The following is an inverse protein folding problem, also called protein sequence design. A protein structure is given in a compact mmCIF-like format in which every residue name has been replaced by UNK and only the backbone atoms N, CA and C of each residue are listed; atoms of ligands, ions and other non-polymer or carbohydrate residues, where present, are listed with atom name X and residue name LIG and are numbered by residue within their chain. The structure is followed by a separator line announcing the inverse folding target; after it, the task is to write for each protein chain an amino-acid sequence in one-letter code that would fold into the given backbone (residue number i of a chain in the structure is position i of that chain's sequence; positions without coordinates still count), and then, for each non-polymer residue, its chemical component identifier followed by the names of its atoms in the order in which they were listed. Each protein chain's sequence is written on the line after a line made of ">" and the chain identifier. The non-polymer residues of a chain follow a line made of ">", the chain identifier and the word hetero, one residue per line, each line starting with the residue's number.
data_IF_277254419889
#
_entry.id   IF_277254419889
#
_cell.length_a   1.000
_cell.length_b   1.000
_cell.length_c   1.000
_cell.angle_alpha   90.00
_cell.angle_beta   90.00
_cell.angle_gamma   90.00
#
_symmetry.space_group_name_H-M   'P 1'
#
loop_
_entity.id
_entity.type
_entity.pdbx_description
1 polymer ?
#
# COMPACT_ATOMS: atom_id res chain seq x y z
N UNK A 1 2.57 38.15 -18.35
CA UNK A 1 3.81 37.29 -18.01
C UNK A 1 4.39 37.67 -17.02
N UNK A 2 3.99 36.51 -16.03
CA UNK A 2 3.78 36.02 -14.76
C UNK A 2 5.76 36.00 -14.57
N UNK A 3 6.39 37.16 -13.28
CA UNK A 3 7.54 36.63 -12.87
C UNK A 3 7.70 35.76 -12.39
N UNK A 4 8.42 34.78 -12.88
CA UNK A 4 8.86 33.80 -11.70
C UNK A 4 10.25 34.19 -11.00
N UNK A 5 10.03 33.47 -9.53
CA UNK A 5 11.18 33.60 -8.36
C UNK A 5 11.97 32.60 -9.20
N UNK A 6 13.70 33.14 -8.54
CA UNK A 6 15.16 32.89 -8.95
C UNK A 6 14.89 31.81 -8.88
N UNK A 7 14.34 30.81 -7.43
CA UNK A 7 15.11 30.19 -7.64
C UNK A 7 13.95 28.57 -8.34
N UNK A 8 13.26 29.08 -8.89
CA UNK A 8 12.61 28.29 -9.81
C UNK A 8 13.41 28.51 -10.83
N UNK A 9 13.54 30.12 -11.72
CA UNK A 9 14.36 29.92 -12.50
C UNK A 9 15.69 28.76 -12.63
N UNK A 10 16.25 29.55 -11.61
CA UNK A 10 17.50 28.41 -11.49
C UNK A 10 16.99 26.89 -11.82
N UNK A 11 16.31 25.96 -11.11
CA UNK A 11 15.66 25.17 -11.15
C UNK A 11 15.16 24.42 -12.79
N UNK A 12 14.82 25.57 -13.69
CA UNK A 12 14.55 25.38 -14.85
C UNK A 12 15.93 25.53 -15.67
N UNK A 13 16.49 26.25 -14.95
CA UNK A 13 17.84 26.76 -15.85
C UNK A 13 18.78 25.48 -15.86
N UNK A 14 18.80 24.54 -14.36
CA UNK A 14 19.82 23.42 -14.57
C UNK A 14 19.04 21.94 -15.09
N UNK A 15 17.76 21.93 -15.78
CA UNK A 15 16.87 20.84 -16.13
C UNK A 15 16.95 21.03 -17.57
N UNK A 16 17.16 22.34 -17.82
CA UNK A 16 16.35 22.55 -19.88
C UNK A 16 17.67 23.34 -19.94
N UNK A 17 19.07 22.99 -20.02
CA UNK A 17 20.03 23.90 -20.34
C UNK A 17 19.54 24.44 -21.90
N UNK A 18 19.30 24.05 -23.05
CA UNK A 18 19.16 24.72 -23.59
C UNK A 18 18.47 25.66 -24.15
N UNK A 19 17.63 26.74 -22.81
CA UNK A 19 16.13 27.17 -22.44
C UNK A 19 16.88 28.79 -22.21
N UNK A 20 17.92 29.04 -22.93
CA UNK A 20 18.93 30.53 -22.56
C UNK A 20 17.58 31.86 -22.35
N UNK A 21 16.08 31.47 -22.94
CA UNK A 21 14.97 32.52 -22.41
C UNK A 21 13.94 31.60 -21.51
N UNK A 22 13.60 32.24 -20.74
CA UNK A 22 12.37 31.55 -20.03
C UNK A 22 11.07 32.29 -20.41
N UNK A 23 11.17 32.90 -22.08
CA UNK A 23 9.64 33.59 -22.67
C UNK A 23 9.06 31.97 -22.62
N UNK A 24 9.40 30.79 -23.01
CA UNK A 24 9.19 29.59 -23.83
C UNK A 24 8.58 28.55 -22.74
N UNK A 25 8.50 28.76 -21.42
CA UNK A 25 8.26 27.44 -20.44
C UNK A 25 6.74 27.24 -20.65
N UNK A 26 5.95 26.39 -21.03
CA UNK A 26 4.26 25.88 -20.94
C UNK A 26 3.73 26.18 -19.53
N UNK A 27 2.49 26.50 -19.23
CA UNK A 27 2.00 26.28 -18.28
C UNK A 27 2.10 25.02 -17.50
N UNK A 28 2.15 23.86 -18.33
CA UNK A 28 2.59 22.70 -17.92
C UNK A 28 3.63 21.78 -17.37
N UNK A 29 4.45 22.68 -17.83
CA UNK A 29 5.93 22.32 -17.46
C UNK A 29 5.87 23.42 -15.92
N UNK A 30 5.54 24.63 -16.21
CA UNK A 30 5.82 25.91 -15.13
C UNK A 30 5.60 24.93 -13.35
N UNK A 31 4.18 23.91 -13.65
CA UNK A 31 3.31 23.35 -12.95
C UNK A 31 4.12 22.50 -11.92
N UNK A 32 5.21 21.91 -12.94
CA UNK A 32 6.17 20.47 -12.94
C UNK A 32 7.36 21.34 -11.95
N UNK A 33 7.32 22.34 -12.24
CA UNK A 33 8.99 22.96 -11.65
C UNK A 33 8.57 23.58 -10.45
N UNK A 34 7.46 24.06 -10.38
CA UNK A 34 6.23 24.48 -9.29
C UNK A 34 6.45 23.72 -8.08
N UNK A 35 5.75 22.18 -8.26
CA UNK A 35 5.84 20.86 -8.05
C UNK A 35 6.78 20.78 -6.70
N UNK A 36 8.05 20.43 -8.17
CA UNK A 36 9.39 20.10 -8.03
C UNK A 36 10.09 21.18 -6.97
N UNK A 37 10.13 22.35 -6.57
CA UNK A 37 10.75 23.21 -6.29
C UNK A 37 9.78 23.07 -4.32
N UNK A 38 8.61 23.22 -4.41
CA UNK A 38 7.74 22.90 -3.61
C UNK A 38 7.92 21.38 -2.65
N UNK A 39 8.29 20.48 -4.06
CA UNK A 39 8.77 19.32 -3.27
C UNK A 39 10.25 19.12 -2.75
N UNK A 40 11.32 19.80 -3.81
CA UNK A 40 12.12 20.60 -3.01
C UNK A 40 13.06 21.05 -1.79
N UNK A 41 11.84 21.48 -1.54
CA UNK A 41 11.69 22.58 -0.14
C UNK A 41 11.11 21.76 0.94
N UNK A 42 10.17 20.90 0.83
CA UNK A 42 9.32 20.00 1.80
C UNK A 42 10.65 19.00 1.89
N UNK A 43 11.56 18.33 0.74
CA UNK A 43 12.55 17.61 0.58
C UNK A 43 14.02 18.05 1.06
N UNK A 44 14.51 19.51 1.23
CA UNK A 44 15.73 19.72 1.85
C UNK A 44 15.59 20.04 3.52
N UNK A 45 14.44 19.59 3.86
CA UNK A 45 13.55 18.84 5.30
C UNK A 45 14.21 17.44 5.54
N UNK A 46 14.22 16.68 3.99
CA UNK A 46 14.05 14.75 3.67
C UNK A 46 15.34 14.77 3.37
N UNK A 47 16.43 15.26 3.03
CA UNK A 47 17.98 15.46 3.07
C UNK A 47 19.03 15.68 4.40
N UNK A 48 18.25 14.46 5.12
CA UNK A 48 19.26 14.48 6.82
C UNK A 48 19.04 12.62 6.95
N UNK A 49 20.09 12.42 6.69
CA UNK A 49 20.53 11.18 6.24
C UNK A 49 19.72 9.53 6.70
N UNK A 50 18.94 9.21 5.24
CA UNK A 50 18.64 8.70 4.43
C UNK A 50 16.98 7.61 4.90
N UNK A 51 16.51 8.52 5.72
CA UNK A 51 15.22 8.40 6.74
C UNK A 51 13.85 8.14 6.18
N UNK A 52 13.96 8.36 5.31
CA UNK A 52 12.56 8.67 4.50
C UNK A 52 12.03 7.74 3.44
N UNK A 53 11.48 6.66 3.36
CA UNK A 53 10.43 6.06 2.49
C UNK A 53 10.30 6.58 1.30
N UNK A 54 10.35 6.00 -0.03
CA UNK A 54 9.92 6.53 -1.08
C UNK A 54 8.29 6.30 -1.34
N UNK A 55 7.62 7.30 -2.26
CA UNK A 55 6.25 6.92 -2.05
C UNK A 55 6.37 5.74 -3.37
N UNK A 56 4.98 5.13 -3.06
CA UNK A 56 5.01 4.44 -4.17
C UNK A 56 4.74 5.15 -5.75
N UNK A 57 4.03 5.95 -5.74
CA UNK A 57 3.42 7.00 -6.93
C UNK A 57 5.56 7.01 -7.96
N UNK A 58 6.31 7.76 -6.49
CA UNK A 58 7.40 7.85 -7.02
C UNK A 58 8.49 7.04 -7.76
N UNK A 59 8.85 6.07 -7.08
CA UNK A 59 9.18 4.73 -7.43
C UNK A 59 8.76 4.18 -9.14
N UNK A 60 7.25 4.18 -9.00
CA UNK A 60 6.93 3.71 -10.42
C UNK A 60 6.44 4.40 -11.24
N UNK A 61 7.34 5.57 -11.10
CA UNK A 61 7.39 6.74 -12.07
C UNK A 61 5.63 7.15 -12.65
N UNK A 62 4.67 7.22 -11.56
CA UNK A 62 3.31 7.36 -12.10
C UNK A 62 2.74 8.29 -12.91
N UNK A 63 2.00 7.92 -13.94
CA UNK A 63 1.21 9.67 -14.90
C UNK A 63 -0.12 9.60 -13.84
N UNK A 64 0.37 10.96 -13.64
CA UNK A 64 -0.72 12.02 -12.49
C UNK A 64 -1.84 12.50 -13.22
N UNK A 65 -2.24 11.86 -14.13
CA UNK A 65 -3.45 12.52 -15.04
C UNK A 65 -4.53 11.45 -14.86
N UNK A 66 -4.06 9.98 -14.41
CA UNK A 66 -4.91 8.60 -13.95
C UNK A 66 -4.72 8.60 -12.77
N UNK A 67 -6.28 8.27 -11.77
CA UNK A 67 -5.97 8.44 -10.90
C UNK A 67 -7.21 7.16 -10.12
N UNK A 68 -7.68 6.48 -11.21
CA UNK A 68 -8.79 5.33 -10.85
C UNK A 68 -9.98 6.16 -10.77
N UNK A 69 -9.93 7.09 -11.26
CA UNK A 69 -11.64 7.76 -10.96
C UNK A 69 -12.67 7.12 -11.77
N UNK A 70 -13.93 7.21 -11.22
CA UNK A 70 -14.76 6.02 -11.98
C UNK A 70 -15.24 4.67 -11.99
N UNK A 71 -13.79 4.31 -11.28
CA UNK A 71 -13.58 2.64 -11.47
C UNK A 71 -13.76 2.22 -9.70
N UNK A 72 -14.64 0.81 -9.70
CA UNK A 72 -14.73 0.60 -7.79
C UNK A 72 -13.50 -0.90 -8.04
N UNK A 73 -12.38 -0.87 -6.83
CA UNK A 73 -12.14 -1.82 -6.45
C UNK A 73 -12.35 -2.73 -5.58
N UNK A 74 -13.01 -3.96 -5.84
CA UNK A 74 -13.11 -4.74 -4.50
C UNK A 74 -11.91 -5.32 -3.89
N UNK A 75 -12.24 -5.21 -2.61
CA UNK A 75 -10.84 -6.20 -1.45
C UNK A 75 -11.22 -6.87 -0.70
N UNK A 76 -10.74 -8.39 -0.66
CA UNK A 76 -10.89 -9.65 -0.62
C UNK A 76 -9.78 -9.66 0.51
N UNK A 77 -10.25 -9.86 2.20
CA UNK A 77 -9.19 -9.53 3.04
C UNK A 77 -9.68 -10.09 4.51
N UNK A 78 -9.05 -10.32 5.30
CA UNK A 78 -9.40 -10.79 6.82
C UNK A 78 -9.98 -9.80 7.23
N UNK A 79 -10.28 -8.32 6.79
CA UNK A 79 -10.57 -6.90 8.07
C UNK A 79 -10.01 -5.67 7.25
N UNK A 80 -11.10 -4.89 7.62
CA UNK A 80 -10.84 -3.66 6.82
C UNK A 80 -11.11 -2.71 8.50
N UNK A 81 -10.68 -1.13 8.33
CA UNK A 81 -11.14 -0.10 8.84
C UNK A 81 -11.18 0.95 8.02
N UNK A 82 -12.01 1.83 8.35
CA UNK A 82 -12.65 3.37 7.58
C UNK A 82 -11.41 4.70 7.86
N UNK A 83 -10.36 4.29 7.01
CA UNK A 83 -9.06 5.10 7.27
C UNK A 83 -9.36 6.47 6.59
N UNK A 84 -9.01 7.32 7.06
CA UNK A 84 -8.96 9.00 6.41
C UNK A 84 -8.67 9.02 5.19
N UNK A 85 -7.65 8.24 4.86
CA UNK A 85 -7.10 8.20 3.32
C UNK A 85 -7.89 7.73 2.55
N UNK A 86 -9.64 7.25 2.69
CA UNK A 86 -10.68 6.50 2.12
C UNK A 86 -11.57 7.37 2.37
N UNK A 87 -11.62 8.11 3.29
CA UNK A 87 -13.11 8.35 3.95
C UNK A 87 -12.86 10.05 3.86
N UNK A 88 -11.72 10.85 3.84
CA UNK A 88 -11.30 12.16 3.56
C UNK A 88 -10.78 13.01 2.61
N UNK A 89 -11.36 13.74 1.71
CA UNK A 89 -12.55 14.22 2.02
C UNK A 89 -13.88 13.97 2.17
N UNK A 90 -13.85 13.25 1.11
CA UNK A 90 -14.97 11.83 0.75
C UNK A 90 -15.09 10.53 0.68
N UNK A 91 -16.26 10.38 1.57
CA UNK A 91 -16.03 8.77 1.88
C UNK A 91 -16.33 8.25 0.28
N UNK A 92 -15.08 7.38 -0.12
CA UNK A 92 -14.99 6.41 -1.18
C UNK A 92 -15.29 5.01 -0.92
N UNK A 93 -15.29 4.47 0.39
CA UNK A 93 -16.06 3.38 0.44
C UNK A 93 -17.28 3.01 0.75
N UNK A 94 -17.77 2.69 -0.62
CA UNK A 94 -19.14 2.70 -1.44
C UNK A 94 -20.13 1.10 -0.84
N UNK A 95 -19.38 0.74 -0.26
CA UNK A 95 -19.55 -0.65 0.18
C UNK A 95 -18.87 -1.48 1.06
N UNK A 96 -19.32 -2.26 2.08
CA UNK A 96 -18.76 -3.40 3.25
C UNK A 96 -19.84 -4.28 3.40
N UNK A 97 -19.22 -5.43 3.51
CA UNK A 97 -19.92 -6.91 3.33
C UNK A 97 -18.72 -7.82 4.41
N UNK A 98 -19.18 -7.75 5.51
CA UNK A 98 -18.56 -9.09 6.57
C UNK A 98 -19.25 -10.44 6.31
N UNK A 99 -18.99 -11.48 5.42
CA UNK A 99 -19.02 -12.74 5.20
C UNK A 99 -19.17 -13.27 6.97
N UNK A 100 -18.55 -13.17 7.88
CA UNK A 100 -19.00 -13.96 8.92
C UNK A 100 -20.18 -14.03 9.98
N UNK A 101 -21.12 -12.79 9.29
CA UNK A 101 -22.31 -12.50 9.58
C UNK A 101 -23.47 -12.44 8.81
N UNK A 102 -24.63 -12.64 8.97
CA UNK A 102 -25.42 -13.15 7.87
C UNK A 102 -25.97 -11.67 7.41
N UNK A 103 -25.69 -10.36 8.76
CA UNK A 103 -26.40 -8.88 8.56
C UNK A 103 -24.81 -7.74 8.45
N UNK A 104 -24.03 -8.34 8.11
CA UNK A 104 -22.87 -7.66 7.92
C UNK A 104 -23.29 -6.39 7.33
N UNK A 105 -23.95 -4.89 8.20
CA UNK A 105 -23.74 -3.63 7.23
C UNK A 105 -22.41 -2.78 7.35
N UNK A 106 -22.26 -1.64 6.66
CA UNK A 106 -21.56 -0.61 6.84
C UNK A 106 -21.09 0.06 8.11
N UNK A 107 -22.03 -0.33 9.16
CA UNK A 107 -22.01 0.17 11.16
C UNK A 107 -20.66 -0.73 11.75
N UNK A 108 -20.94 -2.23 11.09
CA UNK A 108 -19.85 -3.27 12.05
C UNK A 108 -18.31 -2.80 11.56
N UNK A 109 -18.34 -2.07 10.33
CA UNK A 109 -16.69 -1.64 9.94
C UNK A 109 -15.91 -0.35 10.82
N UNK A 110 -16.77 -0.04 11.57
CA UNK A 110 -16.55 0.91 12.91
C UNK A 110 -16.02 0.21 14.33
N UNK A 111 -16.42 -0.96 14.29
CA UNK A 111 -15.72 -2.17 15.52
C UNK A 111 -14.37 -2.62 14.78
N UNK A 112 -13.04 -2.26 14.77
CA UNK A 112 -12.33 -3.06 14.07
C UNK A 112 -11.49 -3.69 15.57
N UNK A 113 -11.34 -5.43 14.83
CA UNK A 113 -10.60 -6.11 15.48
C UNK A 113 -9.22 -6.10 14.77
N UNK A 114 -8.34 -7.35 15.76
CA UNK A 114 -6.90 -7.14 15.35
C UNK A 114 -6.75 -7.80 14.17
N UNK A 115 -7.65 -8.51 13.03
CA UNK A 115 -7.03 -8.38 11.86
C UNK A 115 -7.56 -7.36 10.77
N UNK A 116 -7.95 -6.36 11.50
CA UNK A 116 -9.05 -5.43 10.42
C UNK A 116 -7.56 -4.84 9.54
N UNK A 117 -6.39 -4.75 10.61
CA UNK A 117 -4.87 -3.87 9.95
C UNK A 117 -4.86 -4.60 8.32
N UNK A 118 -4.44 -5.42 7.95
CA UNK A 118 -3.93 -6.22 6.83
C UNK A 118 -5.17 -5.56 5.48
N UNK A 119 -6.01 -6.00 5.64
CA UNK A 119 -6.95 -5.27 4.45
C UNK A 119 -7.36 -3.88 4.65
N UNK A 120 -7.37 -3.34 5.34
CA UNK A 120 -6.82 -1.62 5.40
C UNK A 120 -5.81 -1.16 4.99
N UNK A 121 -4.33 -1.98 4.87
CA UNK A 121 -3.47 -1.63 4.23
C UNK A 121 -3.51 -1.98 2.68
N UNK A 122 -3.88 -3.17 2.62
CA UNK A 122 -3.94 -2.91 1.14
C UNK A 122 -4.88 -2.57 0.32
N UNK A 123 -6.15 -1.86 1.06
CA UNK A 123 -7.15 -1.04 0.36
C UNK A 123 -6.70 0.52 0.18
N UNK A 124 -5.67 0.60 1.46
CA UNK A 124 -4.96 1.90 1.42
C UNK A 124 -3.84 2.34 0.26
N UNK A 125 -3.03 1.44 0.39
CA UNK A 125 -1.82 1.33 -0.67
C UNK A 125 -2.40 1.18 -1.71
N UNK A 126 -3.56 0.75 -2.42
CA UNK A 126 -3.94 0.77 -3.59
C UNK A 126 -4.51 1.84 -3.87
N UNK A 127 -5.79 2.67 -3.13
CA UNK A 127 -6.39 3.27 -3.86
C UNK A 127 -6.84 4.98 -2.11
N UNK A 128 -5.48 4.41 -1.05
CA UNK A 128 -5.50 5.67 -0.04
C UNK A 128 -5.28 6.97 -1.13
N UNK A 129 -5.25 8.20 -0.39
CA UNK A 129 -5.36 9.54 -0.98
C UNK A 129 -4.01 10.16 -0.22
N UNK A 130 -3.45 9.38 0.90
CA UNK A 130 -2.60 10.25 1.61
C UNK A 130 -2.72 11.23 2.25
N UNK A 131 -4.12 11.43 2.45
CA UNK A 131 -4.48 12.64 3.67
C UNK A 131 -3.54 12.88 4.78
N UNK A 132 -3.37 11.96 5.57
CA UNK A 132 -2.49 11.79 6.91
C UNK A 132 -0.55 12.41 6.59
N UNK A 133 -0.24 12.11 5.26
CA UNK A 133 0.75 12.69 4.88
C UNK A 133 0.97 13.66 3.87
N UNK A 134 -0.12 15.13 3.40
CA UNK A 134 -0.52 15.40 2.19
C UNK A 134 -0.63 15.40 0.85
N UNK A 135 -0.82 13.75 1.02
CA UNK A 135 -0.65 13.45 -0.57
C UNK A 135 0.67 12.44 -0.85
N UNK A 136 1.66 12.50 0.13
CA UNK A 136 2.79 12.19 -0.22
C UNK A 136 2.81 10.34 -0.58
N UNK A 137 1.89 10.00 0.65
CA UNK A 137 1.84 8.43 0.91
C UNK A 137 0.74 8.07 -0.05
N UNK A 138 0.08 8.58 -0.83
CA UNK A 138 -1.11 8.18 -1.77
C UNK A 138 -0.97 7.26 -3.09
N UNK A 139 -2.02 5.86 -2.60
CA UNK A 139 -1.52 4.76 -3.72
C UNK A 139 -2.03 5.63 -5.33
N UNK A 140 -1.50 4.68 -6.19
CA UNK A 140 -1.96 5.11 -7.44
C UNK A 140 -3.38 5.30 -7.70
N UNK A 141 -4.21 4.73 -7.33
CA UNK A 141 -5.67 4.92 -7.69
C UNK A 141 -6.18 5.64 -6.41
N UNK A 142 -5.59 6.72 -6.33
CA UNK A 142 -6.39 7.55 -5.30
C UNK A 142 -7.33 8.47 -5.07
N UNK A 143 -8.67 8.01 -6.49
CA UNK A 143 -9.60 8.38 -6.66
C UNK A 143 -10.71 7.64 -7.10
N UNK A 144 -9.97 5.87 -6.81
CA UNK A 144 -11.46 4.95 -6.93
C UNK A 144 -12.14 5.28 -6.11
N UNK A 145 -13.40 4.49 -5.85
CA UNK A 145 -14.08 3.77 -5.01
C UNK A 145 -13.67 2.18 -4.44
N UNK A 146 -13.90 1.96 -3.19
CA UNK A 146 -13.58 0.77 -3.08
C UNK A 146 -14.90 -0.09 -2.46
N UNK A 147 -14.93 -1.57 -2.68
CA UNK A 147 -15.81 -2.37 -1.89
C UNK A 147 -15.00 -3.25 -1.15
N UNK A 148 -15.34 -3.42 0.32
CA UNK A 148 -14.70 -4.25 1.38
C UNK A 148 -15.35 -5.27 1.42
N UNK A 149 -14.58 -6.32 1.43
CA UNK A 149 -15.51 -7.52 1.67
C UNK A 149 -14.47 -8.31 2.85
N UNK A 150 -15.20 -8.51 3.76
CA UNK A 150 -13.99 -9.18 4.80
C UNK A 150 -14.38 -11.01 4.79
N UNK A 151 -13.44 -11.67 4.69
CA UNK A 151 -13.50 -13.17 4.68
C UNK A 151 -13.64 -13.89 6.05
N UNK A 152 -12.96 -13.52 6.97
CA UNK A 152 -12.29 -13.96 8.31
C UNK A 152 -12.15 -13.21 9.26
N UNK A 153 -11.81 -13.94 10.54
CA UNK A 153 -12.24 -12.88 11.63
C UNK A 153 -10.47 -12.74 12.37
N UNK A 154 -9.65 -13.34 12.33
CA UNK A 154 -8.31 -13.73 12.66
C UNK A 154 -7.89 -15.33 12.53
N UNK A 155 -6.58 -14.67 11.61
CA UNK A 155 -5.83 -16.40 11.35
C UNK A 155 -6.21 -16.80 9.85
N UNK A 156 -6.13 -17.84 9.19
CA UNK A 156 -6.05 -18.69 8.02
C UNK A 156 -7.25 -17.86 7.30
N UNK A 157 -7.73 -17.22 6.31
CA UNK A 157 -8.28 -16.99 5.16
C UNK A 157 -8.38 -18.62 4.60
N UNK A 158 -9.19 -19.23 4.46
CA UNK A 158 -9.65 -20.63 4.23
C UNK A 158 -10.48 -20.19 2.27
N UNK A 159 -10.18 -21.39 1.53
CA UNK A 159 -10.55 -21.48 0.22
C UNK A 159 -11.99 -21.08 0.05
N UNK A 160 -12.90 -21.69 0.73
CA UNK A 160 -14.34 -20.98 0.82
C UNK A 160 -14.44 -19.99 1.49
N UNK A 161 -13.85 -19.50 2.47
CA UNK A 161 -13.99 -18.00 2.48
C UNK A 161 -13.76 -16.97 1.01
N UNK A 162 -12.53 -17.31 0.40
CA UNK A 162 -12.61 -16.55 -0.66
C UNK A 162 -13.67 -16.87 -1.69
N UNK A 163 -13.89 -17.83 -2.32
CA UNK A 163 -15.00 -18.58 -2.74
C UNK A 163 -16.12 -17.91 -2.51
N UNK A 164 -16.70 -17.81 -1.22
CA UNK A 164 -17.67 -16.57 -1.13
C UNK A 164 -17.64 -15.28 -1.62
N UNK A 165 -16.55 -14.75 -1.06
CA UNK A 165 -15.88 -13.69 -1.53
C UNK A 165 -16.43 -13.08 -2.99
N UNK A 166 -15.60 -13.99 -3.48
CA UNK A 166 -15.59 -14.03 -5.37
C UNK A 166 -17.19 -13.72 -5.48
N UNK A 167 -18.17 -15.23 -5.46
CA UNK A 167 -19.18 -15.02 -5.88
C UNK A 167 -20.01 -14.31 -5.34
N UNK A 168 -20.22 -13.20 -3.76
CA UNK A 168 -20.57 -12.26 -3.43
C UNK A 168 -20.01 -10.68 -4.69
N UNK A 169 -18.95 -10.74 -5.36
CA UNK A 169 -18.28 -9.91 -6.28
C UNK A 169 -19.47 -9.51 -7.28
N UNK A 170 -19.70 -11.15 -7.91
CA UNK A 170 -20.08 -11.46 -8.95
C UNK A 170 -21.80 -11.11 -9.07
N UNK A 171 -22.25 -11.48 -7.96
CA UNK A 171 -24.00 -11.08 -7.89
C UNK A 171 -23.82 -9.23 -7.43
N UNK A 172 -23.18 -8.70 -6.96
CA UNK A 172 -23.16 -7.58 -6.97
C UNK A 172 -22.15 -6.31 -7.79
N UNK A 173 -21.95 -7.34 -8.74
CA UNK A 173 -20.76 -6.38 -9.71
C UNK A 173 -21.42 -4.96 -10.34
N UNK A 174 -22.87 -5.20 -10.82
CA UNK A 174 -23.27 -3.97 -10.97
C UNK A 174 -23.88 -3.22 -10.13
N UNK A 175 -24.38 -3.75 -9.31
CA UNK A 175 -24.52 -2.41 -7.93
C UNK A 175 -23.65 -2.06 -7.87
N UNK A 176 -22.61 -2.10 -7.56
CA UNK A 176 -21.31 -1.61 -7.33
C UNK A 176 -20.08 -0.65 -8.59
N UNK A 177 -20.54 -1.46 -9.47
CA UNK A 177 -19.56 -0.94 -10.82
C UNK A 177 -18.40 -1.48 -10.49
N UNK A 178 -17.99 -2.84 -9.78
CA UNK A 178 -16.96 -3.52 -9.47
C UNK A 178 -16.31 -3.55 -11.20
N UNK A 179 -15.08 -3.36 -11.06
CA UNK A 179 -14.38 -3.73 -12.51
C UNK A 179 -12.98 -4.27 -12.20
N UNK A 180 -12.46 -4.01 -10.96
CA UNK A 180 -11.01 -4.33 -10.12
C UNK A 180 -10.96 -5.17 -9.21
N UNK A 181 -10.69 -6.59 -8.81
CA UNK A 181 -10.95 -7.68 -7.37
C UNK A 181 -9.28 -7.70 -7.01
N UNK A 182 -8.97 -7.15 -6.09
CA UNK A 182 -7.68 -7.40 -5.06
C UNK A 182 -8.03 -8.20 -4.08
N UNK A 183 -7.14 -9.87 -4.38
CA UNK A 183 -7.02 -10.57 -3.06
C UNK A 183 -5.85 -10.99 -2.58
N UNK A 184 -5.66 -10.36 -1.82
CA UNK A 184 -3.77 -10.16 -0.90
C UNK A 184 -4.15 -11.48 0.14
N UNK A 185 -4.31 -12.51 -0.61
CA UNK A 185 -4.29 -13.74 0.61
C UNK A 185 -4.24 -15.18 -0.73
N UNK A 186 -3.47 -15.97 0.08
CA UNK A 186 -3.50 -17.31 -1.18
C UNK A 186 -4.28 -18.41 -0.47
N UNK A 187 -4.91 -19.42 -1.41
CA UNK A 187 -5.67 -20.41 -0.55
C UNK A 187 -5.08 -21.58 0.34
N UNK A 188 -5.50 -22.97 0.64
CA UNK A 188 -5.48 -23.89 1.25
C UNK A 188 -3.89 -25.02 0.39
N UNK A 189 -4.43 -24.99 -0.65
CA UNK A 189 -3.52 -26.10 -1.14
C UNK A 189 -3.31 -25.54 -3.00
N UNK A 190 -2.45 -26.25 -3.24
CA UNK A 190 -2.17 -26.32 -4.82
C UNK A 190 -2.92 -27.01 -5.20
N UNK A 191 -3.80 -26.81 -6.48
CA UNK A 191 -4.67 -27.50 -7.08
C UNK A 191 -5.01 -27.12 -8.78
N UNK A 192 -5.51 -27.87 -9.32
CA UNK A 192 -5.69 -28.00 -11.03
C UNK A 192 -6.75 -27.07 -11.24
N UNK A 193 -6.04 -26.17 -12.10
CA UNK A 193 -7.76 -24.78 -12.47
C UNK A 193 -8.97 -25.17 -12.68
N UNK A 194 -8.32 -26.33 -13.62
CA UNK A 194 -10.16 -26.94 -14.46
C UNK A 194 -10.87 -27.90 -12.99
N UNK A 195 -10.19 -27.99 -11.83
CA UNK A 195 -11.47 -28.85 -11.35
C UNK A 195 -11.31 -28.15 -9.61
N UNK A 196 -10.20 -27.31 -9.27
CA UNK A 196 -10.91 -26.27 -8.18
C UNK A 196 -11.74 -25.32 -8.29
N UNK A 197 -12.76 -25.15 -7.92
CA UNK A 197 -13.84 -24.40 -7.55
C UNK A 197 -13.22 -22.50 -7.12
N UNK A 198 -11.77 -22.63 -6.86
CA UNK A 198 -11.59 -21.07 -6.54
C UNK A 198 -11.10 -20.75 -8.17
N UNK A 199 -10.59 -21.28 -8.53
CA UNK A 199 -9.72 -20.88 -10.11
C UNK A 199 -11.17 -20.94 -11.02
N UNK A 200 -12.15 -22.23 -11.21
CA UNK A 200 -13.34 -21.33 -12.04
C UNK A 200 -14.03 -20.35 -11.33
N UNK A 201 -13.96 -19.73 -10.10
CA UNK A 201 -15.13 -18.35 -9.59
C UNK A 201 -13.79 -17.41 -10.29
N UNK A 202 -12.57 -17.12 -10.78
CA UNK A 202 -11.66 -16.25 -11.17
C UNK A 202 -12.05 -16.38 -12.89
N UNK A 203 -12.18 -17.42 -13.03
CA UNK A 203 -12.75 -17.58 -14.61
C UNK A 203 -13.87 -16.77 -14.93
N UNK A 204 -15.52 -17.29 -13.90
CA UNK A 204 -16.46 -16.50 -13.94
C UNK A 204 -16.24 -14.71 -13.87
N UNK A 205 -15.56 -14.76 -12.77
CA UNK A 205 -15.14 -13.06 -12.89
C UNK A 205 -14.63 -12.42 -13.93
N UNK A 206 -13.48 -12.96 -14.55
CA UNK A 206 -12.78 -12.58 -15.71
C UNK A 206 -13.58 -12.10 -16.54
N UNK A 207 -14.65 -13.61 -17.16
CA UNK A 207 -15.65 -13.70 -18.14
C UNK A 207 -16.88 -12.66 -17.89
N UNK A 208 -16.63 -11.95 -16.75
CA UNK A 208 -18.05 -11.20 -16.39
C UNK A 208 -17.53 -9.52 -16.62
N UNK A 209 -16.30 -9.39 -17.17
CA UNK A 209 -15.41 -8.13 -17.07
C UNK A 209 -14.79 -7.76 -15.72
N UNK A 210 -14.69 -8.27 -14.71
CA UNK A 210 -13.92 -7.90 -13.94
C UNK A 210 -12.08 -8.55 -13.82
N UNK A 211 -11.23 -7.43 -13.56
CA UNK A 211 -9.72 -8.06 -13.53
C UNK A 211 -9.92 -8.45 -12.07
N UNK A 212 -9.31 -9.49 -12.25
CA UNK A 212 -8.84 -10.46 -10.79
C UNK A 212 -7.43 -10.54 -10.39
N UNK A 213 -7.11 -9.58 -9.64
CA UNK A 213 -5.54 -9.55 -9.57
C UNK A 213 -4.80 -9.90 -8.05
N UNK A 214 -4.09 -11.14 -7.86
CA UNK A 214 -3.81 -11.96 -6.46
C UNK A 214 -2.62 -11.80 -6.38
N UNK A 215 -1.78 -11.64 -5.40
CA UNK A 215 -1.14 -12.04 -4.47
C UNK A 215 -0.76 -13.45 -4.78
N UNK A 216 0.96 -13.46 -5.24
CA UNK A 216 1.50 -14.93 -5.08
C UNK A 216 1.54 -15.90 -4.29
N UNK A 217 2.24 -15.06 -3.14
CA UNK A 217 2.57 -15.36 -2.05
C UNK A 217 3.78 -15.48 -1.88
N UNK A 218 4.37 -15.33 -0.51
CA UNK A 218 5.64 -15.16 0.25
C UNK A 218 6.73 -16.12 0.61
N UNK A 219 6.58 -17.78 -0.21
CA UNK A 219 7.25 -18.90 -0.10
C UNK A 219 8.59 -19.07 -1.07
N UNK A 220 8.55 -18.60 -1.99
CA UNK A 220 10.04 -17.95 -2.90
C UNK A 220 11.43 -18.67 -2.14
N UNK A 221 11.65 -18.62 -0.72
CA UNK A 221 13.03 -19.42 -0.12
C UNK A 221 12.69 -20.43 0.28
N UNK A 222 11.52 -21.05 0.43
CA UNK A 222 11.49 -22.67 0.59
C UNK A 222 11.18 -23.22 -0.77
N UNK A 223 11.97 -24.67 -0.14
CA UNK A 223 12.01 -25.47 -1.52
C UNK A 223 10.35 -25.95 -1.90
N UNK A 224 10.33 -26.45 -3.15
CA UNK A 224 9.15 -26.92 -3.65
C UNK A 224 7.77 -25.90 -3.46
N UNK A 225 8.05 -24.27 -3.22
CA UNK A 225 6.85 -23.84 -2.41
C UNK A 225 6.06 -23.86 -3.90
N UNK A 226 4.43 -23.76 -3.72
CA UNK A 226 3.52 -23.93 -4.43
C UNK A 226 3.18 -22.57 -5.30
N UNK A 227 2.67 -22.13 -5.89
CA UNK A 227 1.60 -21.21 -6.38
C UNK A 227 0.49 -21.55 -6.39
N UNK A 228 -0.42 -21.42 -5.71
CA UNK A 228 -1.65 -21.74 -4.95
C UNK A 228 -3.08 -20.80 -5.77
N UNK A 229 -4.23 -21.59 -5.76
CA UNK A 229 -5.46 -20.63 -6.04
C UNK A 229 -5.82 -19.89 -5.24
N UNK A 230 -6.01 -18.35 -5.72
CA UNK A 230 -6.50 -18.06 -6.85
C UNK A 230 -5.63 -17.56 -7.65
N UNK A 231 -4.39 -17.11 -6.59
CA UNK A 231 -3.06 -17.12 -8.06
C UNK A 231 -2.49 -17.53 -8.94
N UNK A 232 -2.95 -18.81 -8.62
CA UNK A 232 -2.64 -20.39 -9.91
C UNK A 232 -3.56 -20.09 -11.31
N UNK A 233 -4.75 -19.29 -11.19
CA UNK A 233 -5.77 -19.20 -11.88
C UNK A 233 -5.40 -18.67 -13.45
N UNK A 234 -5.64 -19.12 -14.81
CA UNK A 234 -5.17 -18.56 -15.51
C UNK A 234 -5.28 -16.85 -15.82
N UNK A 235 -6.67 -17.02 -15.93
CA UNK A 235 -7.27 -15.43 -16.06
C UNK A 235 -6.85 -14.59 -14.64
N UNK A 236 -6.42 -14.97 -13.60
CA UNK A 236 -5.80 -14.00 -12.32
C UNK A 236 -4.53 -13.39 -12.81
N UNK A 237 -4.30 -11.99 -12.71
CA UNK A 237 -3.03 -11.32 -12.95
C UNK A 237 -2.71 -11.98 -11.26
N UNK A 238 -1.48 -12.93 -11.74
CA UNK A 238 -0.87 -13.03 -10.15
C UNK A 238 0.61 -11.84 -9.89
N UNK A 239 0.78 -11.68 -8.95
CA UNK A 239 1.55 -10.31 -8.68
C UNK A 239 2.62 -10.83 -7.41
N UNK A 240 4.27 -11.45 -8.30
CA UNK A 240 5.01 -11.43 -7.27
C UNK A 240 6.01 -9.77 -6.87
N UNK A 241 6.94 -9.91 -6.22
CA UNK A 241 7.63 -8.67 -5.32
C UNK A 241 9.11 -8.55 -5.72
N UNK A 242 9.03 -7.37 -6.11
CA UNK A 242 10.53 -6.79 -6.00
C UNK A 242 10.83 -5.63 -5.03
N UNK A 243 11.66 -5.49 -4.37
CA UNK A 243 13.07 -5.53 -3.53
C UNK A 243 13.97 -3.83 -4.42
N UNK A 244 13.27 -3.06 -5.04
CA UNK A 244 13.79 -1.97 -5.02
C UNK A 244 14.97 -1.19 -4.36
N UNK A 245 15.13 -1.53 -2.91
CA UNK A 245 16.00 -1.27 -1.97
C UNK A 245 15.77 0.14 -1.41
N UNK A 246 14.27 0.83 -1.35
CA UNK A 246 14.10 1.97 -1.53
C UNK A 246 14.64 3.13 -2.45
N UNK A 247 14.74 2.67 -3.59
CA UNK A 247 15.73 3.42 -4.03
C UNK A 247 15.37 3.72 -5.74
N UNK A 248 14.79 4.85 -6.33
CA UNK A 248 15.20 5.18 -8.09
C UNK A 248 15.71 4.53 -9.09
N UNK A 249 17.54 3.79 -8.23
CA UNK A 249 18.34 3.34 -8.96
C UNK A 249 17.74 2.00 -9.43
N UNK A 250 17.06 1.54 -10.88
CA UNK A 250 17.12 0.76 -11.11
C UNK A 250 18.27 -0.14 -11.06
N UNK A 251 19.26 -0.68 -11.15
CA UNK A 251 20.48 -1.24 -10.78
C UNK A 251 20.49 -2.20 -9.48
N UNK A 252 19.68 -1.09 -8.36
CA UNK A 252 19.97 -1.42 -7.03
C UNK A 252 18.25 -2.84 -6.77
N UNK A 253 17.65 -3.20 -8.06
CA UNK A 253 16.44 -3.70 -8.05
C UNK A 253 17.02 -5.29 -7.80
N UNK A 254 16.60 -6.35 -6.64
CA UNK A 254 16.50 -7.77 -6.85
C UNK A 254 14.74 -8.45 -6.31
N UNK A 255 14.71 -9.28 -6.86
CA UNK A 255 13.54 -10.04 -6.68
C UNK A 255 13.16 -10.57 -5.00
N UNK A 256 12.00 -10.18 -4.68
CA UNK A 256 11.22 -10.31 -3.21
C UNK A 256 11.49 -12.12 -2.90
N UNK A 257 11.21 -12.21 -1.99
CA UNK A 257 11.00 -13.79 -1.84
C UNK A 257 9.51 -14.32 -2.18
N UNK A 258 9.16 -14.26 -3.39
CA UNK A 258 7.97 -14.76 -3.39
C UNK A 258 8.10 -15.34 -4.06
N UNK A 259 6.39 -16.15 -3.87
CA UNK A 259 6.41 -18.12 -4.61
C UNK A 259 6.07 -17.75 -6.25
N UNK A 260 6.78 -18.49 -7.10
CA UNK A 260 7.04 -18.63 -8.61
C UNK A 260 6.98 -19.85 -8.68
N UNK A 261 5.87 -20.15 -10.12
CA UNK A 261 5.60 -21.24 -10.35
C UNK A 261 6.88 -21.72 -11.45
N UNK A 262 6.60 -23.00 -12.09
CA UNK A 262 5.31 -23.19 -12.87
C UNK A 262 4.26 -23.58 -11.96
N UNK A 263 2.88 -23.51 -12.15
CA UNK A 263 2.02 -24.05 -11.23
C UNK A 263 1.73 -25.88 -11.42
N UNK A 264 0.87 -26.60 -10.86
CA UNK A 264 0.80 -28.15 -10.96
C UNK A 264 0.08 -28.49 -12.42
N UNK A 265 -0.76 -27.07 -13.12
CA UNK A 265 -0.76 -27.05 -14.60
C UNK A 265 0.17 -26.62 -15.42
N UNK A 266 1.40 -26.26 -15.31
CA UNK A 266 2.44 -26.42 -16.01
C UNK A 266 2.46 -24.64 -16.12
N UNK A 267 1.67 -23.90 -15.71
CA UNK A 267 1.68 -22.10 -16.23
C UNK A 267 2.67 -21.47 -15.42
N UNK A 268 3.41 -20.62 -15.66
CA UNK A 268 3.90 -19.98 -15.29
C UNK A 268 3.27 -18.54 -14.87
N UNK A 269 3.43 -18.32 -13.25
CA UNK A 269 3.16 -17.41 -12.72
C UNK A 269 4.47 -17.04 -11.67
N UNK A 270 4.15 -16.28 -11.41
CA UNK A 270 3.44 -14.67 -11.37
C UNK A 270 3.71 -13.75 -12.62
N UNK A 271 3.04 -13.27 -13.54
CA UNK A 271 3.02 -12.93 -14.91
C UNK A 271 3.80 -11.50 -14.54
N UNK A 272 3.34 -10.75 -13.09
CA UNK A 272 4.06 -9.50 -13.44
C UNK A 272 4.60 -9.15 -11.49
N UNK A 273 5.52 -8.68 -11.56
CA UNK A 273 6.11 -7.84 -10.16
C UNK A 273 5.99 -6.49 -10.08
N UNK A 274 5.22 -6.04 -8.74
CA UNK A 274 5.51 -4.92 -8.21
C UNK A 274 5.92 -4.92 -6.68
N UNK A 275 6.63 -3.73 -6.49
CA UNK A 275 7.16 -3.24 -5.25
C UNK A 275 6.36 -4.29 -4.15
N UNK A 276 6.96 -4.69 -3.22
CA UNK A 276 6.92 -5.64 -2.49
C UNK A 276 7.65 -5.22 -1.17
N UNK A 277 8.66 -4.87 -0.81
CA UNK A 277 9.34 -3.94 0.44
C UNK A 277 9.30 -2.71 0.56
N UNK A 278 9.30 -2.09 1.61
CA UNK A 278 9.43 -0.95 1.72
C UNK A 278 8.11 0.01 1.42
N UNK A 279 7.02 -0.62 1.05
CA UNK A 279 5.69 -0.10 0.82
C UNK A 279 5.31 0.87 1.82
N UNK A 280 5.33 2.20 1.95
CA UNK A 280 4.17 3.19 2.62
C UNK A 280 3.23 2.78 3.16
N UNK A 281 2.38 2.00 4.28
CA UNK A 281 0.61 1.83 4.82
C UNK A 281 0.52 2.34 5.69
N UNK A 282 -0.62 2.17 5.82
CA UNK A 282 -1.20 3.35 7.06
C UNK A 282 -1.31 2.24 8.37
N UNK A 283 -0.76 2.63 9.74
CA UNK A 283 -1.06 2.20 11.14
C UNK A 283 -2.41 2.52 11.45
N UNK A 284 -3.11 1.30 11.77
CA UNK A 284 -3.84 0.92 12.24
C UNK A 284 -4.33 1.73 13.69
N UNK A 285 -4.85 2.55 13.71
CA UNK A 285 -5.72 3.55 14.64
C UNK A 285 -5.85 2.99 16.03
N UNK A 286 -5.46 3.02 17.29
CA UNK A 286 -6.36 2.66 18.42
C UNK A 286 -5.58 1.45 18.58
N UNK A 287 -4.44 1.39 18.05
CA UNK A 287 -4.13 -0.03 18.72
C UNK A 287 -2.37 -0.19 19.17
N UNK A 288 -1.61 -0.60 19.91
CA UNK A 288 -0.83 -0.86 20.69
C UNK A 288 0.68 -0.12 19.78
N UNK A 289 0.54 -0.54 18.32
CA UNK A 289 1.69 -0.03 17.28
C UNK A 289 1.26 1.10 17.25
N UNK A 290 -0.24 1.76 16.89
CA UNK A 290 -0.43 2.98 17.00
C UNK A 290 0.21 4.07 18.06
N UNK A 291 -0.05 3.55 19.18
CA UNK A 291 0.49 4.28 20.28
C UNK A 291 2.20 3.95 19.85
N UNK A 292 3.03 2.92 20.01
CA UNK A 292 4.28 2.85 20.20
C UNK A 292 5.19 3.86 18.77
N UNK A 293 4.07 3.74 17.85
CA UNK A 293 4.59 4.76 16.67
C UNK A 293 4.79 6.18 16.73
N UNK A 294 3.61 6.57 17.22
CA UNK A 294 3.32 7.99 17.90
C UNK A 294 4.23 8.26 18.69
N UNK A 295 4.70 7.81 19.70
CA UNK A 295 5.96 7.42 21.16
C UNK A 295 7.08 7.66 20.25
N UNK A 296 7.40 6.72 19.45
CA UNK A 296 8.72 6.82 18.74
C UNK A 296 8.77 8.00 17.83
N UNK A 297 7.69 9.09 17.02
CA UNK A 297 8.24 9.78 16.34
C UNK A 297 8.16 11.08 17.31
N UNK A 298 7.39 11.16 18.50
CA UNK A 298 7.70 11.80 19.40
C UNK A 298 9.43 12.29 20.21
N UNK A 299 9.81 11.35 20.25
CA UNK A 299 10.83 10.74 20.74
C UNK A 299 12.16 11.82 19.94
N UNK A 300 11.97 10.90 18.65
CA UNK A 300 13.11 11.40 17.51
C UNK A 300 12.86 12.86 17.09
N UNK A 301 12.15 13.33 17.19
CA UNK A 301 11.18 15.09 17.34
C UNK A 301 12.01 15.48 17.90
N UNK A 302 12.21 15.45 19.33
CA UNK A 302 12.45 15.86 20.81
C UNK A 302 13.97 15.90 20.93
N UNK A 303 14.28 17.31 21.59
CA UNK A 303 15.63 17.63 21.84
C UNK A 303 16.34 16.21 22.71
N UNK A 304 17.50 16.12 23.22
CA UNK A 304 18.45 15.53 23.44
C UNK A 304 17.61 15.44 25.42
N UNK A 305 17.56 16.87 25.80
CA UNK A 305 17.69 16.84 27.34
C UNK A 305 16.23 17.00 27.78
N UNK A 306 15.04 16.52 26.56
CA UNK A 306 13.88 15.86 26.97
C UNK A 306 13.36 14.20 27.41
N UNK A 307 14.04 13.64 26.80
CA UNK A 307 14.58 12.50 26.39
C UNK A 307 13.70 11.39 27.42
N UNK A 308 14.86 11.69 28.37
CA UNK A 308 14.90 11.03 29.57
C UNK A 308 13.44 11.31 30.52
N UNK A 309 12.83 12.33 30.00
CA UNK A 309 11.20 12.96 30.85
C UNK A 309 10.29 12.55 30.00
N UNK A 310 10.64 12.49 28.60
CA UNK A 310 9.44 11.85 28.09
C UNK A 310 9.13 10.31 27.61
N UNK A 311 9.97 9.27 28.11
CA UNK A 311 10.35 8.08 28.75
C UNK A 311 9.81 7.68 29.94
N UNK A 312 10.16 8.81 31.00
CA UNK A 312 9.08 7.88 32.25
C UNK A 312 7.93 8.75 32.38
N UNK A 313 7.05 9.51 31.40
CA UNK A 313 5.94 9.51 31.60
C UNK A 313 4.95 9.02 30.28
N UNK A 314 5.70 8.25 30.21
CA UNK A 314 5.17 6.95 29.12
C UNK A 314 5.27 5.79 29.48
N UNK A 315 5.57 4.72 30.39
CA UNK A 315 5.70 3.92 31.01
C UNK A 315 5.20 2.31 30.36
N UNK A 316 5.61 1.22 29.74
CA UNK A 316 4.76 0.32 29.44
C UNK A 316 4.42 0.36 27.11
N UNK A 317 4.93 1.71 27.18
CA UNK A 317 4.46 1.78 25.95
C UNK A 317 5.45 1.01 24.86
N UNK A 318 7.15 1.16 25.17
CA UNK A 318 8.27 0.38 24.88
C UNK A 318 9.17 -0.15 25.86
N UNK A 319 8.69 -1.40 26.32
CA UNK A 319 9.34 -2.37 27.17
C UNK A 319 11.49 -1.98 27.16
N UNK A 320 11.65 -2.06 25.86
CA UNK A 320 13.23 -1.61 25.90
C UNK A 320 13.42 -0.18 25.85
N UNK A 321 13.04 0.78 25.69
CA UNK A 321 13.34 2.42 26.07
C UNK A 321 13.03 2.26 27.51
N UNK A 322 12.05 1.31 28.30
CA UNK A 322 12.01 1.80 29.83
C UNK A 322 12.84 0.99 30.37
N UNK A 323 13.57 0.01 29.62
CA UNK A 323 14.46 -0.21 30.55
C UNK A 323 15.68 0.31 30.10
N UNK A 324 16.00 1.16 28.89
CA UNK A 324 16.90 1.73 28.77
C UNK A 324 17.22 3.22 29.28
N UNK A 325 15.85 3.29 30.39
CA UNK A 325 15.82 4.98 31.21
C UNK A 325 17.00 5.70 31.86
N UNK A 326 18.29 4.45 32.51
CA UNK A 326 19.39 5.46 33.23
C UNK A 326 20.14 5.35 32.84
N UNK A 327 20.30 5.16 31.22
CA UNK A 327 21.27 5.33 29.96
C UNK A 327 21.42 6.55 29.97
N UNK A 328 23.04 6.96 29.14
CA UNK A 328 23.32 8.46 28.61
C UNK A 328 22.86 8.45 27.30
N UNK A 329 22.39 9.88 27.41
CA UNK A 329 21.80 10.24 26.34
C UNK A 329 21.47 9.67 24.91
N UNK A 330 23.20 9.78 24.92
CA UNK A 330 23.10 9.59 23.36
C UNK A 330 22.92 7.83 23.24
N UNK A 331 22.79 7.33 24.13
CA UNK A 331 22.65 5.56 23.77
C UNK A 331 21.33 5.77 23.96
N UNK A 332 20.17 6.38 24.67
CA UNK A 332 19.08 6.83 24.59
C UNK A 332 18.33 6.68 22.92
N UNK A 333 18.94 7.84 22.60
CA UNK A 333 19.26 8.45 21.16
C UNK A 333 19.55 7.34 20.14
N UNK A 334 20.62 6.59 20.30
CA UNK A 334 20.75 5.43 19.28
C UNK A 334 19.93 4.42 19.64
N UNK A 335 18.87 4.05 20.53
CA UNK A 335 17.90 3.13 20.82
C UNK A 335 17.04 3.52 20.00
N UNK A 336 16.47 4.69 20.33
CA UNK A 336 15.21 5.50 19.17
C UNK A 336 15.65 4.86 17.84
N UNK A 337 16.66 5.68 17.50
CA UNK A 337 16.71 5.46 15.88
C UNK A 337 16.38 3.93 15.69
N UNK A 338 17.31 2.85 16.29
CA UNK A 338 17.52 1.71 15.82
C UNK A 338 15.70 1.24 15.80
N UNK A 339 15.35 1.63 17.30
CA UNK A 339 13.55 1.19 17.14
C UNK A 339 12.48 1.58 16.42
N UNK A 340 12.85 2.88 15.83
CA UNK A 340 12.13 3.59 14.23
C UNK A 340 12.49 2.26 13.20
N UNK A 341 14.04 1.84 13.20
CA UNK A 341 14.16 0.89 12.14
C UNK A 341 13.55 -0.44 12.29
N UNK A 342 13.77 -0.91 13.61
CA UNK A 342 13.34 -2.24 13.43
C UNK A 342 11.07 -1.94 13.34
N UNK A 343 10.54 -1.21 14.27
CA UNK A 343 9.52 -1.17 14.41
C UNK A 343 9.22 -1.00 12.59
N UNK A 344 9.60 -0.26 11.84
CA UNK A 344 9.58 0.11 10.36
C UNK A 344 8.50 1.53 10.21
N UNK A 345 9.36 2.58 11.76
CA UNK A 345 8.09 3.27 11.61
C UNK A 345 8.50 4.60 10.61
N UNK A 346 7.72 5.26 9.82
CA UNK A 346 8.10 6.26 8.70
C UNK A 346 7.67 7.85 9.96
N UNK A 347 6.34 7.49 9.96
CA UNK A 347 5.90 8.53 10.93
C UNK A 347 4.58 7.90 11.81
N UNK A 348 4.10 8.89 13.10
CA UNK A 348 3.21 8.11 13.74
C UNK A 348 2.05 7.51 12.70
N UNK A 349 1.58 7.69 11.96
CA UNK A 349 0.46 6.90 10.80
C UNK A 349 1.20 6.30 9.76
N UNK A 350 2.25 6.05 9.43
CA UNK A 350 2.58 5.20 8.19
C UNK A 350 3.93 4.14 8.67
N UNK A 351 3.92 2.99 8.64
CA UNK A 351 5.01 2.56 8.24
C UNK A 351 5.58 1.53 7.07
N UNK A 352 6.83 1.60 6.71
CA UNK A 352 6.91 0.36 5.75
C UNK A 352 6.81 -0.83 6.00
N UNK A 353 5.95 -1.57 4.82
CA UNK A 353 5.55 -3.11 5.12
C UNK A 353 6.10 -3.59 4.22
N UNK A 354 6.13 -5.21 4.13
CA UNK A 354 6.41 -6.15 2.80
C UNK A 354 5.70 -7.50 2.66
N UNK A 355 5.69 -8.15 1.66
CA UNK A 355 4.83 -8.80 1.04
C UNK A 355 4.23 -8.75 -0.09
N UNK A 356 4.19 -9.54 -1.19
CA UNK A 356 3.22 -9.89 -2.22
C UNK A 356 1.84 -9.22 -2.32
N UNK A 357 0.95 -9.24 -0.96
CA UNK A 357 0.21 -8.74 -0.79
C UNK A 357 -0.09 -7.57 -0.51
N UNK A 358 1.35 -6.66 -0.69
CA UNK A 358 1.10 -5.20 -1.20
C UNK A 358 1.30 -4.85 -2.45
N UNK A 359 2.24 -6.01 -3.14
CA UNK A 359 1.96 -5.49 -4.54
C UNK A 359 1.16 -5.89 -5.76
N UNK A 360 0.03 -6.94 -4.75
CA UNK A 360 -1.12 -7.11 -5.77
C UNK A 360 -2.19 -5.41 -5.76
N UNK A 361 -2.23 -5.21 -4.49
CA UNK A 361 -2.53 -3.43 -4.72
C UNK A 361 -2.61 -2.26 -5.00
N UNK A 362 -1.11 -2.67 -5.17
CA UNK A 362 0.07 -1.78 -6.57
C UNK A 362 -0.49 -1.83 -7.85
N UNK A 363 -0.80 -3.36 -8.23
CA UNK A 363 -0.94 -3.84 -9.74
C UNK A 363 -2.54 -3.20 -9.89
N UNK A 364 -3.70 -3.51 -9.05
CA UNK A 364 -4.63 -3.29 -8.73
C UNK A 364 -5.17 -1.87 -9.09
N UNK A 365 -4.73 -1.02 -8.68
CA UNK A 365 -4.20 0.44 -8.43
C UNK A 365 -3.96 1.32 -9.89
N UNK A 366 -3.20 0.31 -10.87
CA UNK A 366 -2.54 0.94 -12.02
C UNK A 366 -3.70 0.14 -13.06
N UNK A 367 -4.18 -1.33 -12.45
CA UNK A 367 -5.20 -1.45 -13.62
C UNK A 367 -6.91 -0.72 -13.46
N UNK A 368 -7.10 -0.01 -12.34
CA UNK A 368 -7.97 1.08 -12.31
C UNK A 368 -7.72 2.10 -13.38
N UNK A 369 -5.67 2.46 -13.28
CA UNK A 369 -6.31 3.92 -14.11
C UNK A 369 -6.18 3.54 -15.27
N UNK A 370 -5.31 1.91 -15.66
CA UNK A 370 -5.52 1.72 -17.13
C UNK A 370 -6.97 1.80 -17.63
N UNK A 371 -8.23 1.20 -16.79
CA UNK A 371 -9.37 1.58 -16.81
C UNK A 371 -10.01 2.71 -17.37
N UNK A 372 -9.43 3.59 -16.56
CA UNK A 372 -9.84 4.81 -16.66
C UNK A 372 -9.51 6.15 -17.78
N UNK A 373 -8.07 4.92 -18.41
CA UNK A 373 -7.59 5.77 -19.61
C UNK A 373 -8.37 5.23 -20.65
N UNK A 374 -9.17 4.06 -20.51
CA UNK A 374 -9.56 2.79 -21.75
C UNK A 374 -10.83 2.67 -21.28
N UNK A 375 -12.10 3.16 -20.80
CA UNK A 375 -12.98 2.75 -19.96
C UNK A 375 -14.39 1.09 -20.65
#
# INVERSE_FOLDING_TARGET
>A
MRVLEDDLQRLIAANAPDTAEFRAVCSRCLRLFEKAKDQIIQDAAVQKDGSHVLSTPLRLDADERFTGRGVTIAFLDSGFYPHVDLTTPRNRIIGYRDLLKADGDLGSLFQPDVASWHGMMTSVVAAGNGSLSNGFYRGLAPESDVVLIKLARTGRITDQNILDGLEWVLANRDRHRIRVVNISAGGDDEQHYLTDPLSQAVERCTAAGITVVCAVGNAGHLPNHPVVPPASAPSAIAVGGLDDKNSMNRAKRGMYRSSYGPTVDGLQKPEVIAPSIWVPAPILPNTPTAQQASFLERLDKSADPELHQIVRDHPGVDAELDAALDRPIHSLRQIITLKLRQENVITKHYKYVDGTSFSAPIVSSLVAQMIEANP
#
